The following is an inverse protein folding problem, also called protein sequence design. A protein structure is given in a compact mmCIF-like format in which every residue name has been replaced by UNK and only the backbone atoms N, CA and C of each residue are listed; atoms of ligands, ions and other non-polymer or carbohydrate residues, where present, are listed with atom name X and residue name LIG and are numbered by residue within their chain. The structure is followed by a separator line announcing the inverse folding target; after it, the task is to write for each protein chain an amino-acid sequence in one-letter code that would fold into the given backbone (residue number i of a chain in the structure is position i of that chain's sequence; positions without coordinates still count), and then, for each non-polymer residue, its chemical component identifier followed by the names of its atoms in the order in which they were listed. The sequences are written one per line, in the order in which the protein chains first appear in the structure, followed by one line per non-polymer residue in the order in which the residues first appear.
data_IF_655245166786
#
_entry.id   IF_655245166786
#
_cell.length_a   1.000
_cell.length_b   1.000
_cell.length_c   1.000
_cell.angle_alpha   90.00
_cell.angle_beta   90.00
_cell.angle_gamma   90.00
#
_symmetry.space_group_name_H-M   'P 1'
#
loop_
_entity.id
_entity.type
_entity.pdbx_description
1 polymer ?
#
# COMPACT_ATOMS: atom_id res chain seq x y z
N UNK A 1 7.04 15.00 -12.22
CA UNK A 1 6.74 13.67 -11.98
C UNK A 1 7.43 12.87 -11.47
N UNK A 2 7.30 12.19 -10.38
CA UNK A 2 8.63 11.20 -9.61
C UNK A 2 8.18 9.86 -10.39
N UNK A 3 9.51 9.38 -10.49
CA UNK A 3 10.04 7.84 -11.31
C UNK A 3 9.67 6.93 -10.15
N UNK A 4 8.67 6.28 -10.06
CA UNK A 4 8.00 5.47 -9.12
C UNK A 4 7.87 4.11 -9.78
N UNK A 5 8.20 3.87 -11.57
CA UNK A 5 8.22 2.29 -11.98
C UNK A 5 9.12 1.06 -11.68
N UNK A 6 9.81 1.66 -11.17
CA UNK A 6 10.84 0.19 -10.58
C UNK A 6 10.32 -0.61 -9.50
N UNK A 7 9.29 0.24 -8.42
CA UNK A 7 9.02 -0.09 -7.33
C UNK A 7 7.45 -0.67 -7.78
N UNK A 8 6.57 0.11 -8.34
CA UNK A 8 5.78 -0.69 -9.32
C UNK A 8 5.84 -1.80 -10.14
N UNK A 9 6.71 -2.09 -11.00
CA UNK A 9 7.21 -3.17 -11.17
C UNK A 9 7.64 -4.11 -10.92
N UNK A 10 8.55 -3.96 -9.87
CA UNK A 10 8.38 -4.99 -8.62
C UNK A 10 7.71 -5.90 -8.04
N UNK A 11 6.69 -4.41 -7.62
CA UNK A 11 5.51 -5.75 -6.88
C UNK A 11 4.35 -6.20 -8.32
N UNK A 12 4.75 -5.97 -9.80
CA UNK A 12 4.18 -6.60 -10.63
C UNK A 12 4.50 -7.57 -11.15
N UNK A 13 5.92 -7.91 -10.74
CA UNK A 13 6.73 -9.23 -11.13
C UNK A 13 6.30 -10.03 -10.17
N UNK A 14 5.82 -10.43 -8.92
CA UNK A 14 5.50 -11.24 -8.15
C UNK A 14 3.74 -11.36 -8.25
N UNK A 15 3.01 -11.14 -9.56
CA UNK A 15 1.73 -11.39 -9.72
C UNK A 15 1.28 -12.20 -10.84
N UNK A 16 0.74 -12.84 -11.29
CA UNK A 16 0.46 -13.07 -12.51
C UNK A 16 -0.35 -12.19 -13.81
N UNK A 17 -0.17 -12.26 -15.09
CA UNK A 17 -0.34 -11.27 -16.05
C UNK A 17 -1.95 -10.71 -15.66
N UNK A 18 -2.39 -10.34 -15.81
CA UNK A 18 -4.05 -9.65 -15.44
C UNK A 18 -4.44 -10.18 -13.99
N UNK A 19 -3.90 -10.19 -13.14
CA UNK A 19 -3.69 -10.33 -11.95
C UNK A 19 -4.83 -8.93 -11.13
N UNK A 20 -5.68 -9.14 -10.03
CA UNK A 20 -6.69 -8.68 -9.72
C UNK A 20 -5.90 -7.88 -8.37
N UNK A 21 -5.55 -6.19 -8.51
CA UNK A 21 -4.87 -5.74 -7.67
C UNK A 21 -6.12 -5.07 -6.75
N UNK A 22 -6.05 -4.29 -5.71
CA UNK A 22 -6.48 -3.26 -4.90
C UNK A 22 -5.34 -2.38 -4.93
N UNK A 23 -5.81 -1.12 -5.05
CA UNK A 23 -4.89 -0.07 -4.53
C UNK A 23 -5.40 0.69 -3.77
N UNK A 24 -4.56 0.58 -2.80
CA UNK A 24 -5.58 1.01 -1.20
C UNK A 24 -5.00 2.14 -0.49
N UNK A 25 -5.36 3.05 -0.80
CA UNK A 25 -4.93 4.95 -0.38
C UNK A 25 -4.70 5.21 -1.67
N UNK A 26 -5.59 5.08 -3.28
CA UNK A 26 -4.96 5.36 -4.30
C UNK A 26 -4.61 6.86 -4.70
N UNK A 27 -5.25 7.81 -4.10
CA UNK A 27 -4.91 9.11 -3.77
C UNK A 27 -5.04 9.47 -5.20
N UNK A 28 -4.06 10.22 -5.99
CA UNK A 28 -4.49 10.81 -7.51
C UNK A 28 -5.08 10.22 -8.70
N UNK A 29 -4.84 8.73 -8.40
CA UNK A 29 -4.99 7.26 -8.91
C UNK A 29 -3.65 6.98 -9.96
N UNK A 30 -2.41 8.04 -9.49
CA UNK A 30 -1.17 7.62 -10.40
C UNK A 30 -1.57 5.83 -10.90
N UNK A 31 -0.92 5.14 -9.60
CA UNK A 31 -0.38 3.59 -9.63
C UNK A 31 -2.42 2.68 -9.78
N UNK A 32 -2.92 3.07 -9.50
CA UNK A 32 -4.11 2.83 -10.30
C UNK A 32 -4.13 2.93 -12.00
N UNK A 33 -4.02 4.35 -12.53
CA UNK A 33 -3.73 4.30 -13.99
C UNK A 33 -2.04 3.56 -14.66
N UNK A 34 -1.46 3.36 -13.77
CA UNK A 34 -0.23 2.58 -14.26
C UNK A 34 -0.33 1.27 -14.03
N UNK A 35 -1.14 0.58 -13.23
CA UNK A 35 -1.13 -1.19 -13.78
C UNK A 35 -2.67 -1.06 -14.53
N UNK A 36 -3.71 -0.26 -14.60
CA UNK A 36 -4.40 -0.94 -15.59
C UNK A 36 -3.91 -0.67 -17.18
N UNK A 37 -3.12 0.29 -17.40
CA UNK A 37 -2.03 0.20 -18.35
C UNK A 37 -1.12 -0.86 -18.67
N UNK A 38 -1.13 -1.39 -17.69
CA UNK A 38 -0.17 -2.80 -17.63
C UNK A 38 -0.91 -4.16 -17.67
N UNK A 39 -2.54 -4.38 -18.39
CA UNK A 39 -3.50 -5.22 -18.28
C UNK A 39 -3.69 -5.80 -16.86
N UNK A 40 -3.82 -5.17 -15.54
CA UNK A 40 -4.40 -5.92 -14.25
C UNK A 40 -5.45 -5.15 -14.69
N UNK A 41 -6.61 -5.81 -13.47
CA UNK A 41 -7.64 -5.49 -13.55
C UNK A 41 -7.59 -5.45 -12.07
N UNK A 42 -8.16 -3.93 -11.31
CA UNK A 42 -7.76 -2.43 -10.84
C UNK A 42 -9.31 -2.60 -9.93
N UNK A 43 -8.70 -2.62 -8.82
CA UNK A 43 -10.04 -2.05 -7.51
C UNK A 43 -9.05 -0.79 -7.12
N UNK A 44 -9.58 0.18 -7.07
CA UNK A 44 -9.01 1.42 -6.08
C UNK A 44 -9.82 1.94 -4.76
N UNK A 45 -9.79 2.54 -3.74
CA UNK A 45 -10.30 3.41 -2.72
C UNK A 45 -8.88 4.12 -1.98
N UNK A 46 -10.21 5.18 -1.82
CA UNK A 46 -9.38 6.60 -0.84
C UNK A 46 -10.54 6.74 0.00
N UNK A 47 -10.07 7.40 1.02
CA UNK A 47 -10.48 8.17 2.04
C UNK A 47 -11.05 9.50 1.82
N UNK A 48 -10.69 10.40 0.97
CA UNK A 48 -11.20 11.54 0.51
C UNK A 48 -12.01 11.97 -0.63
N UNK A 49 -13.01 11.97 -0.70
CA UNK A 49 -14.16 11.82 -1.58
C UNK A 49 -13.56 12.93 -2.91
N UNK A 50 -13.15 13.63 -2.33
CA UNK A 50 -12.48 14.98 -3.74
C UNK A 50 -11.41 13.85 -4.27
N UNK A 51 -10.34 12.99 -3.78
CA UNK A 51 -9.22 12.27 -4.55
C UNK A 51 -10.02 11.32 -5.45
N UNK A 52 -11.23 10.52 -4.58
CA UNK A 52 -11.82 9.87 -5.38
C UNK A 52 -12.63 10.04 -6.72
N UNK A 53 -13.26 11.53 -6.70
CA UNK A 53 -13.23 11.68 -7.91
C UNK A 53 -12.45 12.34 -8.89
N UNK A 54 -11.41 12.69 -8.92
CA UNK A 54 -10.38 13.04 -9.06
C UNK A 54 -9.47 11.86 -9.85
N UNK A 55 -9.45 10.70 -9.47
CA UNK A 55 -8.96 9.53 -9.81
C UNK A 55 -9.98 8.62 -10.44
N UNK A 56 -11.15 9.04 -10.36
CA UNK A 56 -12.25 7.94 -11.40
C UNK A 56 -11.66 8.86 -12.68
N UNK A 57 -11.85 9.82 -12.60
CA UNK A 57 -11.98 10.46 -13.90
C UNK A 57 -10.40 10.42 -14.85
N UNK A 58 -9.79 10.33 -13.72
CA UNK A 58 -8.01 9.91 -14.21
C UNK A 58 -7.46 8.72 -14.87
N UNK A 59 -8.43 7.76 -14.43
CA UNK A 59 -8.28 6.32 -14.23
C UNK A 59 -9.18 5.92 -14.90
N UNK A 60 -10.80 6.03 -15.40
CA UNK A 60 -11.54 5.67 -16.17
C UNK A 60 -12.30 4.57 -15.43
N UNK A 61 -11.94 4.24 -14.22
CA UNK A 61 -12.38 3.21 -13.41
C UNK A 61 -13.38 3.88 -12.16
N UNK A 62 -14.39 3.56 -11.44
CA UNK A 62 -15.16 3.95 -10.70
C UNK A 62 -13.86 3.57 -8.72
N UNK A 63 -13.09 4.94 -8.26
CA UNK A 63 -12.69 4.44 -7.20
C UNK A 63 -13.83 5.25 -6.04
N UNK A 64 -13.70 4.16 -4.95
CA UNK A 64 -14.44 4.18 -3.97
C UNK A 64 -14.05 4.74 -2.33
N UNK A 65 -15.04 5.58 -2.40
CA UNK A 65 -14.66 6.39 -1.24
C UNK A 65 -15.06 5.71 0.14
N UNK A 66 -13.57 5.00 0.52
CA UNK A 66 -14.03 3.94 1.74
C UNK A 66 -12.56 4.69 2.48
N UNK A 67 -12.95 4.29 4.27
CA UNK A 67 -11.80 4.21 4.74
C UNK A 67 -10.73 2.97 4.79
N UNK A 68 -9.72 2.73 5.08
CA UNK A 68 -9.73 1.16 5.25
C UNK A 68 -10.12 0.16 6.20
N UNK A 69 -10.61 0.84 7.56
CA UNK A 69 -11.02 0.28 8.56
C UNK A 69 -12.34 -0.41 7.86
N UNK A 70 -12.95 0.24 6.43
CA UNK A 70 -14.09 -0.36 6.24
C UNK A 70 -13.78 -1.55 5.10
N UNK A 71 -12.66 -1.95 4.85
CA UNK A 71 -12.27 -3.19 4.27
C UNK A 71 -12.63 -4.51 4.52
N UNK A 72 -14.03 -5.38 3.86
CA UNK A 72 -14.36 -6.37 4.50
C UNK A 72 -13.85 -7.53 3.60
N UNK A 73 -13.75 -7.28 2.15
CA UNK A 73 -13.48 -8.19 1.19
C UNK A 73 -12.89 -9.57 1.85
N UNK A 74 -12.85 -10.51 1.55
CA UNK A 74 -12.46 -11.95 1.66
C UNK A 74 -11.86 -12.70 0.44
N UNK A 75 -10.53 -12.83 0.54
CA UNK A 75 -9.93 -14.01 -0.83
C UNK A 75 -10.21 -13.31 -2.61
N UNK A 76 -10.95 -11.84 -2.23
CA UNK A 76 -10.63 -11.45 -3.32
C UNK A 76 -9.48 -10.94 -4.16
N UNK A 77 -8.35 -10.35 -4.08
CA UNK A 77 -7.60 -10.36 -4.50
C UNK A 77 -5.95 -10.82 -4.69
N UNK A 78 -5.62 -10.31 -5.60
CA UNK A 78 -4.22 -11.38 -6.11
C UNK A 78 -3.09 -10.33 -5.59
N UNK A 79 -3.58 -9.40 -5.40
CA UNK A 79 -2.26 -8.19 -4.99
C UNK A 79 -2.75 -7.06 -4.45
N UNK A 80 -2.42 -6.40 -3.52
CA UNK A 80 -2.89 -5.10 -2.56
C UNK A 80 -1.97 -4.33 -2.59
N UNK A 81 -1.88 -3.17 -3.07
CA UNK A 81 -0.82 -2.09 -3.51
C UNK A 81 -1.44 -1.14 -2.19
N UNK A 82 -0.49 -1.05 -1.41
CA UNK A 82 -0.68 0.26 0.20
C UNK A 82 0.39 0.91 0.07
N UNK A 83 0.76 2.07 -0.93
CA UNK A 83 2.26 2.88 -1.12
C UNK A 83 2.05 4.08 -0.56
N UNK A 84 2.52 4.47 0.57
CA UNK A 84 2.83 5.39 1.38
C UNK A 84 1.04 6.24 1.74
N UNK A 85 0.52 5.08 2.33
CA UNK A 85 -0.90 4.83 2.58
C UNK A 85 -1.45 4.92 4.09
N UNK A 86 -1.31 3.43 4.82
CA UNK A 86 -1.27 3.05 5.86
C UNK A 86 -0.68 3.47 7.06
N UNK A 87 0.66 4.12 6.13
CA UNK A 87 1.55 5.24 7.41
C UNK A 87 0.70 5.96 8.36
N UNK A 88 -0.38 6.30 7.89
CA UNK A 88 -1.33 7.27 8.82
C UNK A 88 -1.30 6.57 9.78
N UNK A 89 -2.02 5.37 10.20
CA UNK A 89 -2.58 4.80 11.11
C UNK A 89 -1.92 4.21 12.40
N UNK A 90 -2.60 4.97 13.58
CA UNK A 90 -1.62 4.41 14.98
C UNK A 90 -1.59 2.83 14.89
N UNK A 91 -0.44 2.65 15.28
CA UNK A 91 0.19 0.54 15.18
C UNK A 91 -1.18 -0.27 15.78
N UNK A 92 -1.84 0.18 16.44
CA UNK A 92 -3.44 -0.69 17.24
C UNK A 92 -4.28 -0.66 15.68
N UNK A 93 -4.66 0.72 15.57
CA UNK A 93 -5.52 0.36 13.86
C UNK A 93 -4.86 -0.03 12.69
N UNK A 94 -3.43 0.15 12.60
CA UNK A 94 -3.02 -0.49 11.66
C UNK A 94 -2.83 -2.09 11.78
N UNK A 95 -2.51 -2.74 12.90
CA UNK A 95 -2.76 -3.64 13.38
C UNK A 95 -4.08 -4.40 12.63
N UNK A 96 -5.12 -4.01 12.66
CA UNK A 96 -6.52 -3.75 12.51
C UNK A 96 -6.60 -4.44 11.20
N UNK A 97 -5.98 -3.40 10.65
CA UNK A 97 -6.25 -2.88 8.74
C UNK A 97 -5.06 -4.17 7.84
N UNK A 98 -4.34 -4.34 8.82
CA UNK A 98 -2.90 -5.43 8.15
C UNK A 98 -3.91 -6.96 7.96
N UNK A 99 -4.55 -6.94 9.07
CA UNK A 99 -5.74 -8.27 9.14
C UNK A 99 -6.62 -8.55 7.97
N UNK A 100 -7.22 -6.84 8.16
CA UNK A 100 -8.62 -6.95 6.56
C UNK A 100 -7.88 -7.19 5.66
N UNK A 101 -6.48 -6.47 5.36
CA UNK A 101 -5.86 -6.36 3.91
C UNK A 101 -5.34 -8.18 3.70
N UNK A 102 -4.83 -8.71 4.35
CA UNK A 102 -4.57 -10.04 4.73
C UNK A 102 -5.92 -11.05 4.12
N UNK A 103 -7.21 -10.46 5.14
CA UNK A 103 -8.11 -11.48 4.86
C UNK A 103 -8.48 -11.02 3.44
N UNK A 104 -8.64 -10.20 2.71
CA UNK A 104 -9.16 -9.72 1.52
C UNK A 104 -7.86 -10.38 0.28
N UNK A 105 -6.68 -10.49 0.60
CA UNK A 105 -5.92 -11.26 -0.57
C UNK A 105 -6.39 -12.60 -0.58
N UNK A 106 -6.14 -12.88 -1.94
CA UNK A 106 -6.18 -14.91 -1.80
C UNK A 106 -4.82 -15.85 -1.21
N UNK A 107 -5.00 -16.81 -1.38
CA UNK A 107 -3.99 -17.48 -0.83
C UNK A 107 -2.35 -17.31 -1.63
N UNK A 108 -1.53 -16.68 -1.13
CA UNK A 108 -0.25 -16.66 -1.91
C UNK A 108 -0.34 -15.21 -2.30
N UNK A 109 -1.35 -14.87 -2.10
CA UNK A 109 -1.66 -13.09 -2.39
C UNK A 109 -0.18 -11.90 -2.25
N UNK A 110 -0.52 -11.15 -2.80
CA UNK A 110 1.04 -10.45 -2.66
C UNK A 110 0.47 -8.78 -2.13
N UNK A 111 0.96 -8.67 -1.32
CA UNK A 111 0.90 -7.20 -0.33
C UNK A 111 2.18 -6.29 -0.65
N UNK A 112 1.98 -4.69 -1.55
CA UNK A 112 2.78 -4.08 -0.86
C UNK A 112 2.39 -2.94 -0.11
N UNK A 113 3.54 -2.94 0.57
CA UNK A 113 3.59 -1.46 1.63
C UNK A 113 4.49 -0.58 1.68
N UNK A 114 4.73 0.74 2.32
CA UNK A 114 5.60 1.55 2.40
C UNK A 114 5.57 2.51 3.42
N UNK A 115 6.76 2.40 4.47
CA UNK A 115 6.76 3.24 5.26
C UNK A 115 7.84 4.17 5.56
N UNK A 116 8.06 5.74 6.33
CA UNK A 116 9.24 6.10 6.77
C UNK A 116 10.22 5.26 7.49
N UNK A 117 11.79 5.36 6.79
CA UNK A 117 12.65 4.37 7.95
C UNK A 117 12.81 5.32 9.10
N UNK A 118 12.43 5.15 9.83
CA UNK A 118 13.03 5.88 10.96
C UNK A 118 12.34 5.17 12.35
N UNK A 119 12.06 5.67 13.81
CA UNK A 119 11.56 5.04 14.57
C UNK A 119 10.61 5.87 15.06
N UNK A 120 10.01 6.88 14.50
CA UNK A 120 9.04 8.12 15.21
C UNK A 120 7.43 7.55 14.78
N UNK A 121 6.76 7.66 15.96
CA UNK A 121 5.70 7.29 16.16
C UNK A 121 4.92 8.64 16.32
N UNK A 122 3.65 9.19 16.05
CA UNK A 122 3.05 10.65 16.34
C UNK A 122 2.51 11.40 15.20
N UNK A 123 2.13 12.33 15.36
CA UNK A 123 1.91 13.58 14.89
C UNK A 123 2.99 14.45 14.03
N UNK A 124 2.83 14.06 12.86
CA UNK A 124 4.08 15.14 12.01
C UNK A 124 3.07 16.48 11.20
N UNK A 125 3.25 17.36 11.44
CA UNK A 125 2.64 18.42 10.63
C UNK A 125 1.07 18.01 10.13
N UNK A 126 0.04 17.89 11.67
CA UNK A 126 -1.06 18.15 11.15
C UNK A 126 -1.52 16.71 10.89
N UNK A 127 -0.85 15.22 10.49
CA UNK A 127 -0.80 14.15 10.17
C UNK A 127 -0.78 13.13 11.03
N UNK A 128 -0.91 12.17 11.87
CA UNK A 128 -0.13 10.93 12.28
C UNK A 128 0.35 10.44 11.32
N UNK A 129 1.75 9.65 12.19
CA UNK A 129 2.68 8.54 11.34
C UNK A 129 3.14 7.59 12.22
N UNK A 130 3.10 6.09 11.58
CA UNK A 130 3.43 5.33 11.69
C UNK A 130 4.59 4.98 10.84
N UNK A 131 6.05 5.40 11.81
CA UNK A 131 7.27 5.35 10.79
C UNK A 131 7.89 3.24 11.02
N UNK A 132 8.67 3.07 10.74
CA UNK A 132 9.20 1.57 11.13
C UNK A 132 10.89 1.38 10.07
N UNK A 133 12.03 1.02 11.13
CA UNK A 133 12.93 0.50 10.22
C UNK A 133 12.19 -1.37 10.38
N UNK A 134 13.18 -2.30 9.44
CA UNK A 134 13.20 -3.33 9.32
C UNK A 134 12.85 -3.99 10.63
N UNK A 135 14.12 -3.88 11.59
CA UNK A 135 13.39 -4.73 12.90
C UNK A 135 12.20 -4.50 13.64
N UNK A 136 11.89 -3.15 13.76
CA UNK A 136 10.68 -2.71 14.51
C UNK A 136 9.66 -3.52 13.26
N UNK A 137 9.35 -3.30 12.02
CA UNK A 137 8.48 -4.02 11.41
C UNK A 137 8.44 -5.40 11.49
N UNK A 138 9.72 -5.76 11.66
CA UNK A 138 9.31 -7.19 12.02
C UNK A 138 8.93 -7.74 13.08
N UNK A 139 9.00 -7.20 14.41
CA UNK A 139 8.67 -7.37 15.29
C UNK A 139 7.27 -7.27 15.48
N UNK A 140 6.47 -6.17 14.87
CA UNK A 140 5.02 -5.69 14.31
C UNK A 140 4.61 -6.60 13.85
N UNK A 141 5.29 -7.49 12.72
CA UNK A 141 4.75 -8.56 11.67
C UNK A 141 4.78 -9.78 12.35
N UNK A 142 5.37 -9.63 13.34
CA UNK A 142 5.20 -11.62 14.36
C UNK A 142 3.69 -11.16 15.33
N UNK A 143 2.97 -9.87 15.09
CA UNK A 143 1.87 -9.85 15.74
C UNK A 143 0.40 -10.03 14.99
N UNK A 144 1.20 -10.84 13.26
CA UNK A 144 0.33 -10.03 12.38
C UNK A 144 0.17 -11.60 11.93
N UNK A 145 -1.17 -12.58 12.09
CA UNK A 145 -0.92 -13.55 11.66
C UNK A 145 -1.21 -14.15 9.66
N UNK A 146 -0.98 -14.89 9.29
CA UNK A 146 -1.67 -15.29 8.15
C UNK A 146 -0.58 -14.71 6.98
N UNK A 147 0.58 -13.99 7.51
CA UNK A 147 1.20 -13.03 6.03
C UNK A 147 2.73 -13.09 7.13
N UNK A 148 3.41 -13.14 5.91
CA UNK A 148 5.15 -13.21 5.97
C UNK A 148 6.08 -12.26 5.15
N UNK A 149 6.56 -11.85 5.63
CA UNK A 149 7.77 -10.70 4.81
C UNK A 149 8.02 -11.76 3.51
N UNK A 150 8.52 -11.20 2.63
CA UNK A 150 9.27 -11.92 1.19
C UNK A 150 10.15 -10.81 1.16
N UNK A 151 10.11 -9.68 1.02
CA UNK A 151 11.10 -8.72 0.42
C UNK A 151 10.82 -7.61 1.53
N UNK A 152 12.26 -6.73 1.27
CA UNK A 152 12.53 -4.93 1.63
C UNK A 152 13.46 -4.75 1.12
N UNK A 153 13.76 -3.64 1.17
CA UNK A 153 14.42 -2.04 0.65
C UNK A 153 14.03 -0.98 0.92
N UNK A 154 15.25 -0.45 1.52
CA UNK A 154 15.59 1.08 1.46
C UNK A 154 15.60 1.96 0.55
N UNK A 155 14.60 2.94 0.27
CA UNK A 155 15.07 3.41 -0.73
C UNK A 155 14.99 5.09 -0.35
N UNK A 156 15.16 6.10 -1.00
CA UNK A 156 15.22 7.72 -1.36
C UNK A 156 13.95 8.07 -1.58
N UNK A 157 13.32 9.00 -0.81
CA UNK A 157 11.88 9.99 -1.41
C UNK A 157 12.59 9.98 -2.93
N UNK A 158 11.38 9.99 -3.59
CA UNK A 158 11.61 9.61 -5.32
C UNK A 158 11.33 11.53 -5.07
N UNK A 159 10.94 12.77 -4.07
CA UNK A 159 11.05 13.88 -4.41
C UNK A 159 12.66 14.36 -4.38
N UNK A 160 12.50 15.63 -5.52
CA UNK A 160 14.24 16.15 -5.18
C UNK A 160 14.50 16.77 -4.03
N UNK A 161 13.66 17.61 -3.68
CA UNK A 161 13.55 18.41 -1.96
C UNK A 161 13.69 17.73 -0.99
N UNK A 162 13.38 16.33 -0.84
CA UNK A 162 13.05 15.32 0.36
C UNK A 162 14.06 14.16 -0.01
N UNK A 163 15.36 14.17 -0.58
CA UNK A 163 16.15 13.02 -1.03
C UNK A 163 17.22 12.74 0.48
N UNK A 164 16.79 13.36 1.75
CA UNK A 164 17.08 12.53 2.70
C UNK A 164 16.42 11.71 3.76
N UNK A 165 15.06 11.84 2.99
CA UNK A 165 13.77 10.82 3.53
C UNK A 165 14.28 9.91 2.83
N UNK A 166 14.27 8.74 3.56
CA UNK A 166 14.28 7.44 3.19
C UNK A 166 12.80 6.52 3.92
N UNK A 167 12.48 5.66 2.97
CA UNK A 167 11.32 5.20 2.65
C UNK A 167 11.83 3.44 2.70
N UNK A 168 11.09 2.47 3.89
CA UNK A 168 10.90 0.98 3.88
C UNK A 168 10.37 0.50 3.19
N UNK A 169 10.60 -0.12 2.23
CA UNK A 169 9.42 -1.02 1.11
C UNK A 169 9.68 -1.80 1.26
N UNK A 170 8.06 -2.84 1.41
CA UNK A 170 8.22 -4.35 2.01
C UNK A 170 7.06 -4.81 0.99
N UNK A 171 7.76 -6.03 0.80
CA UNK A 171 7.19 -7.30 -0.34
C UNK A 171 6.48 -8.19 0.92
N UNK A 172 5.07 -8.49 1.23
CA UNK A 172 4.80 -9.26 2.22
C UNK A 172 3.88 -10.72 1.44
N UNK A 173 3.61 -11.68 1.92
CA UNK A 173 3.21 -12.65 1.17
C UNK A 173 2.23 -13.49 1.85
N UNK A 174 0.62 -13.45 1.90
CA UNK A 174 -0.18 -14.30 2.31
C UNK A 174 0.13 -16.09 2.67
N UNK A 175 0.20 -16.49 3.72
CA UNK A 175 0.53 -18.05 3.49
C UNK A 175 -0.96 -18.37 3.27
#
# INVERSE_FOLDING_TARGET
NVDFTKTQDRFLSCLEKGAHILDFGCGSGRDTRYFLQRGFAVDAIDGSEELCRYASAMTGIRVRHMLFQELEEQNVYDGIWACASILHLPKAELKVVMRKMTDALRENGILYTSFKNSLFEGERNGRYFTDFTIETFSSFLKETEGIILKEYWVSNDARPDRSDEKWLNLILQKM
#
